data_IF_531122736610
#
_entry.id   IF_531122736610
#
_cell.length_a   1.000
_cell.length_b   1.000
_cell.length_c   1.000
_cell.angle_alpha   90.00
_cell.angle_beta   90.00
_cell.angle_gamma   90.00
#
_symmetry.space_group_name_H-M   'P 1'
#
loop_
_entity.id
_entity.type
_entity.pdbx_description
1 polymer ?
#
# COMPACT_ATOMS: atom_id res chain seq x y z
N UNK A 1 -6.07 8.95 8.06
CA UNK A 1 -7.39 9.50 7.30
C UNK A 1 -6.90 8.68 6.37
N UNK A 2 -8.54 8.54 5.27
CA UNK A 2 -8.04 7.52 4.11
C UNK A 2 -8.73 7.99 2.82
N UNK A 3 -9.02 7.29 2.01
CA UNK A 3 -9.60 8.42 0.93
C UNK A 3 -10.45 6.68 0.83
N UNK A 4 -11.95 6.92 -0.36
CA UNK A 4 -12.72 6.04 -0.61
C UNK A 4 -13.05 4.85 0.27
N UNK A 5 -12.73 3.59 0.36
CA UNK A 5 -13.13 2.53 0.98
C UNK A 5 -12.16 2.13 1.61
N UNK A 6 -11.00 3.10 2.74
CA UNK A 6 -10.03 2.53 3.62
C UNK A 6 -10.46 2.45 4.80
N UNK A 7 -11.38 3.10 5.44
CA UNK A 7 -11.86 2.40 6.90
C UNK A 7 -12.39 1.41 6.92
N UNK A 8 -12.81 0.92 5.62
CA UNK A 8 -13.30 -0.34 5.63
C UNK A 8 -12.92 -1.88 5.20
N UNK A 9 -11.31 -1.14 4.95
CA UNK A 9 -10.38 -2.18 4.51
C UNK A 9 -9.25 -2.75 5.62
N UNK A 10 -9.59 -3.77 6.53
CA UNK A 10 -8.87 -4.78 7.60
C UNK A 10 -7.02 -4.51 6.41
N UNK A 11 -6.35 -4.18 7.68
CA UNK A 11 -4.76 -4.45 7.37
C UNK A 11 -4.15 -5.52 8.28
N UNK A 12 -4.11 -6.89 7.97
CA UNK A 12 -4.38 -8.07 8.75
C UNK A 12 -2.70 -8.19 9.95
N UNK A 13 -1.86 -7.60 9.01
CA UNK A 13 -0.63 -7.30 9.85
C UNK A 13 -0.60 -6.57 10.60
N UNK A 14 -1.06 -5.10 10.76
CA UNK A 14 -1.10 -4.08 11.59
C UNK A 14 -2.42 -4.59 12.86
N UNK A 15 -3.54 -5.08 12.42
CA UNK A 15 -4.74 -4.99 12.99
C UNK A 15 -5.75 -4.28 13.27
N UNK A 16 -5.20 -3.35 12.00
CA UNK A 16 -6.11 -1.68 12.31
C UNK A 16 -6.92 -1.95 10.37
N UNK A 17 -7.47 -0.65 10.26
CA UNK A 17 -8.08 -0.62 9.10
C UNK A 17 -6.41 0.55 8.42
N UNK A 18 -7.23 0.89 7.02
CA UNK A 18 -5.95 1.20 5.65
C UNK A 18 -5.91 2.40 5.72
N UNK A 19 -7.37 3.06 6.95
CA UNK A 19 -7.28 4.60 7.09
C UNK A 19 -6.74 4.71 8.40
N UNK A 20 -6.35 4.16 9.04
CA UNK A 20 -5.76 4.12 10.53
C UNK A 20 -4.22 4.15 10.33
N UNK A 21 -3.75 3.38 9.33
CA UNK A 21 -2.31 3.57 9.12
C UNK A 21 -1.94 4.80 8.97
N UNK A 22 -0.66 5.35 9.68
CA UNK A 22 0.51 6.66 8.85
C UNK A 22 0.66 6.29 7.44
N UNK A 23 0.55 7.84 7.04
CA UNK A 23 0.97 8.07 5.72
C UNK A 23 2.04 7.41 5.08
N UNK A 24 3.33 6.90 5.95
CA UNK A 24 4.17 6.55 5.81
C UNK A 24 3.88 4.58 6.06
N UNK A 25 3.80 4.30 6.83
CA UNK A 25 3.04 2.87 6.71
C UNK A 25 2.26 2.57 5.36
N UNK A 26 1.13 3.50 5.30
CA UNK A 26 0.51 3.30 4.08
C UNK A 26 1.23 3.30 2.67
N UNK A 27 2.13 4.14 2.50
CA UNK A 27 3.01 4.30 1.51
C UNK A 27 3.89 3.08 1.34
N UNK A 28 4.44 2.11 2.15
CA UNK A 28 5.13 1.38 2.00
C UNK A 28 4.07 -0.18 2.30
N UNK A 29 3.37 -0.17 2.64
CA UNK A 29 2.41 -1.90 2.75
C UNK A 29 1.36 -1.84 1.61
N UNK A 30 0.73 -0.46 1.39
CA UNK A 30 -0.45 -0.51 -0.10
C UNK A 30 -0.24 -1.56 -0.80
N UNK A 31 -1.34 -2.07 -1.55
CA UNK A 31 -1.14 -2.72 -3.20
C UNK A 31 -0.92 -2.13 -4.27
N UNK A 32 -0.50 -0.84 -3.77
CA UNK A 32 -0.40 -0.02 -4.77
C UNK A 32 1.77 -0.12 -4.71
N UNK A 33 2.21 0.19 -3.56
CA UNK A 33 3.36 -0.15 -3.25
C UNK A 33 4.08 -1.21 -3.52
N UNK A 34 3.26 -2.19 -3.74
CA UNK A 34 4.14 -3.41 -4.13
C UNK A 34 3.75 -3.54 -5.59
N UNK A 35 2.81 -2.84 -6.45
CA UNK A 35 2.52 -2.92 -7.52
C UNK A 35 3.95 -2.10 -8.08
N UNK A 36 4.05 -0.71 -7.70
CA UNK A 36 5.38 0.06 -8.40
C UNK A 36 6.49 -0.35 -7.73
N UNK A 37 6.58 -1.19 -7.01
CA UNK A 37 7.93 -1.72 -7.09
C UNK A 37 8.33 -2.90 -7.74
N UNK A 38 7.32 -3.66 -8.22
CA UNK A 38 7.63 -4.77 -9.31
C UNK A 38 7.35 -3.97 -10.70
N UNK A 39 6.89 -2.80 -10.75
CA UNK A 39 6.86 -2.36 -11.85
C UNK A 39 8.64 -1.82 -12.02
N UNK A 40 8.87 -0.94 -10.72
CA UNK A 40 10.45 -1.08 -10.93
C UNK A 40 11.17 -1.27 -11.26
N UNK A 41 11.29 -3.25 -10.63
CA UNK A 41 11.56 -4.24 -11.46
C UNK A 41 12.11 -4.55 -12.63
N UNK A 42 10.40 -4.05 -13.15
CA UNK A 42 10.44 -4.38 -14.78
C UNK A 42 11.65 -3.57 -15.50
N UNK A 43 11.26 -2.16 -15.28
CA UNK A 43 11.85 -1.16 -15.73
C UNK A 43 13.32 -1.58 -15.73
N UNK A 44 13.85 -1.73 -14.67
CA UNK A 44 15.46 -1.89 -14.09
C UNK A 44 15.78 -3.08 -15.15
N UNK A 45 14.74 -4.38 -15.60
CA UNK A 45 15.50 -5.50 -16.54
C UNK A 45 14.73 -5.19 -17.77
N UNK A 46 14.55 -4.07 -18.45
CA UNK A 46 14.74 -3.46 -19.64
C UNK A 46 13.67 -3.84 -20.47
N UNK A 47 12.17 -4.06 -19.60
CA UNK A 47 11.03 -3.13 -19.76
C UNK A 47 10.95 -2.29 -20.24
#
# INVERSE_FOLDING_TARGET
GGFGYDPLFLVPSANCSSAELSEEAKNALSHRAVAFAKLAERLRAGL
#
